data_IF_627749758727
#
_entry.id   IF_627749758727
#
_cell.length_a   1.000
_cell.length_b   1.000
_cell.length_c   1.000
_cell.angle_alpha   90.00
_cell.angle_beta   90.00
_cell.angle_gamma   90.00
#
_symmetry.space_group_name_H-M   'P 1'
#
loop_
_entity.id
_entity.type
_entity.pdbx_description
1 polymer ?
#
# COMPACT_ATOMS: atom_id res chain seq x y z
N UNK A 1 -0.88 -27.71 -7.19
CA UNK A 1 -0.48 -26.90 -5.87
C UNK A 1 -2.09 -26.24 -6.06
N UNK A 2 -2.77 -26.35 -4.81
CA UNK A 2 -4.25 -25.84 -4.12
C UNK A 2 -4.27 -24.42 -4.67
N UNK A 3 -4.89 -23.76 -4.45
CA UNK A 3 -5.43 -22.16 -4.17
C UNK A 3 -5.27 -21.55 -2.99
N UNK A 4 -5.42 -22.37 -1.73
CA UNK A 4 -5.24 -22.37 -0.30
C UNK A 4 -2.93 -22.35 -0.35
N UNK A 5 -2.58 -23.63 -0.96
CA UNK A 5 -1.30 -23.31 -1.13
C UNK A 5 -0.08 -22.62 -1.81
N UNK A 6 -1.26 -21.63 -2.79
CA UNK A 6 -0.69 -20.76 -3.49
C UNK A 6 -1.02 -19.29 -2.70
N UNK A 7 -1.83 -19.40 -2.20
CA UNK A 7 -2.38 -17.89 -0.71
C UNK A 7 -1.30 -17.72 -0.48
N UNK A 8 -0.86 -19.27 0.62
CA UNK A 8 0.04 -19.37 1.51
C UNK A 8 1.63 -19.00 1.57
N UNK A 9 2.12 -19.14 -0.23
CA UNK A 9 3.27 -19.19 -0.70
C UNK A 9 3.05 -17.41 -0.83
N UNK A 10 1.96 -17.40 -0.97
CA UNK A 10 2.05 -15.40 -1.76
C UNK A 10 2.04 -14.52 -0.44
N UNK A 11 1.91 -15.09 0.53
CA UNK A 11 1.29 -14.04 2.39
C UNK A 11 3.24 -14.08 2.92
N UNK A 12 3.68 -15.47 2.25
CA UNK A 12 5.11 -15.50 2.74
C UNK A 12 6.04 -14.24 1.74
N UNK A 13 5.64 -13.97 1.11
CA UNK A 13 6.41 -12.62 0.31
C UNK A 13 6.35 -11.94 1.04
N UNK A 14 5.15 -10.70 1.89
CA UNK A 14 4.95 -9.72 2.55
C UNK A 14 3.97 -9.74 3.64
N UNK A 15 4.92 -8.99 4.88
CA UNK A 15 5.61 -7.83 4.78
C UNK A 15 7.27 -8.80 4.64
N UNK A 16 7.82 -7.98 3.90
CA UNK A 16 9.32 -8.11 3.30
C UNK A 16 10.22 -7.07 4.25
N UNK A 17 11.71 -7.76 4.27
CA UNK A 17 12.51 -7.19 4.64
C UNK A 17 13.93 -7.04 3.85
N UNK A 18 14.26 -5.95 3.25
CA UNK A 18 15.75 -6.05 2.75
C UNK A 18 16.75 -5.32 3.48
N UNK A 19 17.83 -6.37 3.43
CA UNK A 19 19.59 -6.34 3.85
C UNK A 19 20.16 -6.63 2.94
N UNK A 20 21.05 -5.08 3.40
CA UNK A 20 22.62 -5.07 2.26
C UNK A 20 22.68 -5.03 1.19
N UNK A 21 21.46 -5.30 0.44
CA UNK A 21 21.43 -4.98 -1.01
C UNK A 21 20.60 -3.52 -1.37
N UNK A 22 20.70 -3.12 -2.81
CA UNK A 22 19.73 -2.06 -2.92
C UNK A 22 18.55 -2.54 -3.39
N UNK A 23 17.84 -1.44 -3.12
CA UNK A 23 16.18 -1.41 -2.85
C UNK A 23 15.46 -1.66 -4.36
N UNK A 24 15.82 -1.25 -5.66
CA UNK A 24 15.35 -1.74 -6.62
C UNK A 24 15.77 -3.47 -6.85
N UNK A 25 16.80 -3.90 -6.23
CA UNK A 25 17.41 -5.17 -7.11
C UNK A 25 16.61 -6.00 -5.59
N UNK A 26 15.95 -5.79 -4.34
CA UNK A 26 15.07 -6.45 -3.60
C UNK A 26 13.35 -6.48 -4.31
N UNK A 27 13.02 -5.14 -4.66
CA UNK A 27 11.67 -5.49 -5.02
C UNK A 27 12.09 -6.25 -6.52
N UNK A 28 12.83 -5.92 -7.18
CA UNK A 28 12.83 -6.90 -8.53
C UNK A 28 13.04 -8.22 -8.40
N UNK A 29 13.94 -8.79 -7.25
CA UNK A 29 13.78 -10.64 -6.49
C UNK A 29 12.76 -10.76 -6.36
N UNK A 30 11.82 -9.55 -5.17
CA UNK A 30 10.44 -10.24 -4.52
C UNK A 30 9.23 -10.57 -5.64
N UNK A 31 9.56 -9.73 -7.19
CA UNK A 31 8.54 -9.99 -8.09
C UNK A 31 8.98 -10.84 -9.13
N UNK A 32 10.22 -11.42 -9.38
CA UNK A 32 10.59 -12.79 -9.07
C UNK A 32 9.90 -13.88 -8.93
N UNK A 33 10.57 -14.33 -7.65
CA UNK A 33 9.44 -15.46 -7.03
C UNK A 33 7.97 -15.27 -6.92
N UNK A 34 7.39 -14.16 -6.70
CA UNK A 34 6.22 -13.79 -6.75
C UNK A 34 5.48 -14.12 -8.25
N UNK A 35 6.18 -14.00 -9.57
CA UNK A 35 5.93 -14.45 -10.85
C UNK A 35 6.26 -16.01 -10.92
N UNK A 36 7.43 -16.50 -10.59
CA UNK A 36 7.97 -17.93 -10.33
C UNK A 36 6.67 -18.69 -9.75
N UNK A 37 6.04 -18.17 -8.46
CA UNK A 37 5.03 -18.76 -7.80
C UNK A 37 3.54 -18.57 -8.04
N UNK A 38 3.14 -17.56 -8.97
CA UNK A 38 1.71 -17.84 -9.94
C UNK A 38 2.18 -18.17 -11.08
N UNK A 39 3.43 -18.12 -11.60
CA UNK A 39 3.08 -18.97 -13.31
C UNK A 39 3.17 -20.98 -12.77
N UNK A 40 3.60 -20.88 -11.49
CA UNK A 40 3.28 -22.91 -11.23
C UNK A 40 2.26 -23.23 -10.45
N UNK A 41 1.14 -22.02 -10.41
CA UNK A 41 -0.31 -22.36 -10.24
C UNK A 41 -0.94 -22.66 -11.26
N UNK A 42 -1.81 -24.03 -11.31
CA UNK A 42 -3.17 -24.56 -12.51
C UNK A 42 -4.10 -24.18 -11.87
N UNK A 43 -4.65 -23.10 -12.51
CA UNK A 43 -6.24 -22.80 -11.52
C UNK A 43 -6.98 -24.58 -12.17
N UNK A 44 -8.67 -24.06 -11.79
CA UNK A 44 -9.74 -24.96 -12.71
C UNK A 44 -9.41 -24.74 -14.31
N UNK A 45 -10.19 -25.72 -15.09
CA UNK A 45 -10.16 -25.30 -16.05
C UNK A 45 -11.33 -24.24 -16.49
N UNK A 46 -12.17 -23.73 -15.89
CA UNK A 46 -13.44 -22.83 -15.96
C UNK A 46 -12.31 -21.19 -16.13
N UNK A 47 -11.51 -21.19 -15.47
CA UNK A 47 -10.75 -20.13 -15.43
C UNK A 47 -9.21 -20.10 -15.65
N UNK A 48 -8.78 -21.04 -16.64
CA UNK A 48 -7.60 -21.03 -17.08
C UNK A 48 -7.08 -20.21 -18.24
N UNK A 49 -8.17 -20.07 -19.19
CA UNK A 49 -7.68 -19.44 -20.40
C UNK A 49 -7.40 -17.55 -19.84
N UNK A 50 -8.46 -16.99 -18.56
CA UNK A 50 -8.68 -15.92 -18.07
C UNK A 50 -7.44 -15.51 -16.94
N UNK A 51 -7.05 -16.53 -16.46
CA UNK A 51 -5.83 -17.08 -15.73
C UNK A 51 -4.83 -16.57 -16.51
N UNK A 52 -4.17 -17.43 -17.80
CA UNK A 52 -3.25 -17.51 -19.06
C UNK A 52 -3.11 -15.65 -19.66
N UNK A 53 -4.15 -15.54 -19.50
CA UNK A 53 -4.18 -13.89 -20.36
C UNK A 53 -3.71 -12.77 -19.44
N UNK A 54 -3.90 -13.21 -17.94
CA UNK A 54 -3.48 -12.09 -16.65
C UNK A 54 -2.16 -12.24 -16.44
N UNK A 55 -1.18 -13.42 -16.63
CA UNK A 55 0.15 -13.56 -16.54
C UNK A 55 1.24 -12.46 -16.90
N UNK A 56 0.83 -11.94 -18.27
CA UNK A 56 1.70 -10.87 -19.12
C UNK A 56 1.40 -9.62 -18.30
N UNK A 57 0.08 -8.95 -18.17
CA UNK A 57 0.03 -7.93 -17.01
C UNK A 57 0.17 -7.95 -16.05
N UNK A 58 0.36 -8.75 -15.05
CA UNK A 58 1.47 -9.22 -13.88
C UNK A 58 2.78 -8.80 -14.10
N UNK A 59 3.34 -9.29 -14.86
CA UNK A 59 4.72 -8.93 -15.34
C UNK A 59 5.06 -7.30 -15.91
N UNK A 60 4.07 -7.06 -16.46
CA UNK A 60 4.21 -6.29 -16.61
C UNK A 60 3.74 -4.63 -15.50
N UNK A 61 2.81 -5.32 -14.62
CA UNK A 61 3.41 -4.24 -13.27
C UNK A 61 4.23 -4.88 -12.96
N UNK A 62 4.50 -5.68 -12.04
CA UNK A 62 6.26 -5.72 -11.52
C UNK A 62 7.27 -5.13 -12.56
N UNK A 63 7.01 -4.79 -13.83
CA UNK A 63 8.46 -4.17 -14.32
C UNK A 63 8.18 -2.82 -14.40
N UNK A 64 6.87 -2.35 -14.18
CA UNK A 64 6.12 -0.92 -14.62
C UNK A 64 6.61 -0.32 -12.85
N UNK A 65 6.84 -1.15 -11.73
CA UNK A 65 6.84 -0.57 -10.13
C UNK A 65 8.39 -0.54 -10.47
N UNK A 66 9.11 -1.54 -10.57
CA UNK A 66 10.96 -1.69 -10.76
C UNK A 66 11.40 -0.21 -11.20
N UNK A 67 10.91 -0.13 -12.75
CA UNK A 67 11.33 0.82 -13.01
C UNK A 67 10.73 2.25 -12.74
N UNK A 68 9.72 2.62 -12.45
CA UNK A 68 8.74 3.93 -11.81
C UNK A 68 10.00 3.80 -10.42
N UNK A 69 10.35 3.14 -9.72
CA UNK A 69 11.73 3.07 -8.25
C UNK A 69 12.98 3.69 -9.57
N UNK A 70 13.45 2.67 -10.23
CA UNK A 70 14.30 3.56 -10.98
C UNK A 70 14.40 4.69 -11.36
N UNK A 71 13.17 4.98 -12.31
CA UNK A 71 12.78 6.78 -12.20
C UNK A 71 13.01 7.89 -11.38
N UNK A 72 12.51 7.56 -10.59
CA UNK A 72 12.66 7.86 -9.04
C UNK A 72 13.96 8.59 -8.40
N UNK A 73 14.70 7.59 -8.68
CA UNK A 73 16.10 7.44 -8.45
C UNK A 73 17.09 8.41 -9.16
N UNK A 74 16.45 8.33 -10.20
CA UNK A 74 17.27 9.30 -11.55
C UNK A 74 16.47 10.81 -11.17
N UNK A 75 15.65 10.93 -10.53
CA UNK A 75 15.10 12.73 -9.99
C UNK A 75 14.08 12.45 -11.37
N UNK A 76 13.69 11.40 -12.21
CA UNK A 76 12.56 11.50 -13.16
C UNK A 76 11.51 11.85 -12.91
N UNK A 77 10.63 11.89 -11.71
CA UNK A 77 10.09 12.17 -11.27
C UNK A 77 8.26 12.00 -11.33
N UNK A 78 8.33 12.62 -12.91
CA UNK A 78 7.04 12.86 -13.61
C UNK A 78 6.82 11.53 -14.61
N UNK A 79 7.85 11.21 -15.14
CA UNK A 79 8.19 9.69 -15.89
C UNK A 79 7.74 8.88 -14.82
N UNK A 80 8.78 8.34 -13.69
CA UNK A 80 8.20 7.44 -12.72
C UNK A 80 6.34 7.59 -12.55
N UNK A 81 5.89 8.17 -12.16
CA UNK A 81 3.94 8.73 -12.23
C UNK A 81 4.28 8.51 -13.41
N UNK A 82 4.20 8.90 -14.47
CA UNK A 82 3.08 7.98 -15.66
C UNK A 82 3.25 6.84 -15.11
N UNK A 83 5.11 6.22 -15.06
CA UNK A 83 4.80 4.63 -15.03
C UNK A 83 4.02 3.48 -14.31
N UNK A 84 3.42 4.20 -13.03
CA UNK A 84 2.40 3.68 -12.34
C UNK A 84 1.48 3.81 -12.34
N UNK A 85 1.22 4.70 -12.88
CA UNK A 85 -0.60 5.54 -13.26
C UNK A 85 -1.05 4.81 -14.64
N UNK A 86 -0.11 4.26 -15.43
CA UNK A 86 -0.71 3.57 -16.04
C UNK A 86 -1.21 2.08 -15.80
N UNK A 87 -0.41 1.54 -15.16
CA UNK A 87 -1.05 0.54 -13.92
C UNK A 87 -2.40 0.45 -13.10
N UNK A 88 -2.32 1.30 -12.28
CA UNK A 88 -3.72 1.84 -11.71
C UNK A 88 -4.47 1.99 -12.58
N UNK A 89 -4.72 2.91 -13.24
CA UNK A 89 -5.96 3.53 -14.39
C UNK A 89 -6.33 1.94 -14.71
N UNK A 90 -5.64 0.60 -15.06
CA UNK A 90 -6.28 -0.54 -15.29
C UNK A 90 -6.71 -1.55 -14.54
N UNK A 91 -6.32 -1.09 -13.17
CA UNK A 91 -6.82 -1.75 -11.91
C UNK A 91 -8.39 -1.07 -11.88
N UNK A 92 -9.03 -2.57 -11.30
CA UNK A 92 -10.87 -2.31 -10.70
C UNK A 92 -10.43 -1.61 -9.38
N UNK A 93 -11.04 -0.98 -9.86
CA UNK A 93 -11.18 0.50 -8.48
C UNK A 93 -12.55 -0.10 -7.66
N UNK A 94 -12.41 0.94 -6.97
CA UNK A 94 -13.69 -0.16 -5.51
C UNK A 94 -14.25 1.23 -4.83
N UNK A 95 -15.67 0.77 -5.41
CA UNK A 95 -16.36 1.88 -4.98
C UNK A 95 -16.89 2.05 -3.61
N UNK A 96 -16.14 2.88 -2.37
CA UNK A 96 -17.09 2.49 -0.98
C UNK A 96 -18.34 3.09 -1.53
N UNK A 97 -19.41 2.26 -1.03
CA UNK A 97 -20.74 2.21 -1.20
C UNK A 97 -21.04 3.25 0.72
N UNK A 98 -20.33 3.03 1.53
CA UNK A 98 -20.26 3.72 2.76
C UNK A 98 -19.36 4.39 3.13
N UNK A 99 -20.07 5.41 4.31
CA UNK A 99 -18.92 6.49 4.34
C UNK A 99 -18.29 5.65 5.38
N UNK A 100 -16.95 5.02 5.12
CA UNK A 100 -16.13 4.56 6.35
C UNK A 100 -15.60 6.13 7.14
N UNK A 101 -15.84 5.87 8.56
CA UNK A 101 -14.95 7.05 9.17
C UNK A 101 -13.40 6.93 9.17
N UNK A 102 -12.48 7.46 9.33
CA UNK A 102 -11.35 7.64 9.30
C UNK A 102 -10.80 7.97 10.70
N UNK A 103 -10.30 7.88 11.70
CA UNK A 103 -9.75 8.49 12.62
C UNK A 103 -8.14 8.80 12.89
N UNK A 104 -7.68 9.83 13.31
CA UNK A 104 -6.37 11.04 13.78
C UNK A 104 -6.24 10.86 14.84
N UNK A 105 -5.07 10.45 15.59
CA UNK A 105 -4.88 10.57 16.51
C UNK A 105 -3.17 11.85 17.08
N UNK A 106 -3.20 12.51 17.62
CA UNK A 106 -2.16 13.58 18.22
C UNK A 106 -2.11 13.27 19.55
N UNK A 107 -0.60 13.87 19.71
CA UNK A 107 0.00 14.51 21.15
C UNK A 107 0.12 15.25 21.08
N UNK A 108 -0.53 16.31 22.34
CA UNK A 108 -0.41 17.35 22.60
C UNK A 108 0.39 17.92 23.96
N UNK A 109 1.29 18.38 23.77
CA UNK A 109 1.50 19.23 25.01
C UNK A 109 0.62 19.93 26.14
N UNK A 110 1.23 19.72 27.86
CA UNK A 110 0.10 19.86 28.47
C UNK A 110 -0.53 21.39 28.31
N UNK A 111 -2.01 21.93 28.68
CA UNK A 111 -2.69 22.45 28.50
C UNK A 111 -3.42 23.21 27.06
N UNK A 112 -2.46 21.94 26.03
CA UNK A 112 -2.63 22.58 24.63
C UNK A 112 -3.98 21.68 24.08
N UNK A 113 -4.84 22.88 23.73
CA UNK A 113 -6.22 22.19 22.89
C UNK A 113 -6.48 21.75 21.54
N UNK A 114 -7.01 20.73 21.14
CA UNK A 114 -7.06 20.58 19.48
C UNK A 114 -7.76 21.50 19.18
N UNK A 115 -7.61 21.45 18.12
CA UNK A 115 -7.98 22.74 17.13
C UNK A 115 -8.82 22.16 15.57
N UNK A 116 -9.64 22.04 14.88
CA UNK A 116 -10.20 21.85 14.09
C UNK A 116 -8.94 21.51 13.34
N UNK A 117 -8.30 22.42 12.68
CA UNK A 117 -7.15 22.83 11.94
C UNK A 117 -5.51 21.85 12.12
N UNK A 118 -5.46 21.86 13.55
CA UNK A 118 -4.58 20.87 14.43
C UNK A 118 -4.44 19.76 14.10
N UNK A 119 -5.89 19.16 13.73
CA UNK A 119 -6.52 17.64 13.76
C UNK A 119 -6.51 17.45 11.85
N UNK A 120 -6.47 18.26 11.26
CA UNK A 120 -6.45 17.91 9.99
C UNK A 120 -4.66 18.02 9.42
N UNK A 121 -4.88 17.83 7.89
CA UNK A 121 -3.57 17.96 7.37
C UNK A 121 -2.49 18.90 8.17
N UNK A 122 -1.25 18.92 7.64
CA UNK A 122 -0.68 20.27 7.76
C UNK A 122 -0.90 21.50 6.66
N UNK A 123 -1.61 22.40 7.00
CA UNK A 123 -2.38 23.63 6.03
C UNK A 123 -0.38 23.94 4.72
N UNK A 124 -1.01 23.97 3.38
CA UNK A 124 -0.39 23.82 2.41
C UNK A 124 0.41 25.10 2.32
N UNK A 125 0.42 26.62 2.96
CA UNK A 125 1.72 27.10 3.35
C UNK A 125 2.36 26.98 4.13
N UNK A 126 2.16 25.66 5.05
CA UNK A 126 3.27 25.57 5.68
C UNK A 126 3.74 23.84 5.62
N UNK A 127 3.94 23.65 3.98
CA UNK A 127 4.45 22.19 3.50
C UNK A 127 5.97 22.32 3.65
N UNK A 128 6.31 23.09 3.74
CA UNK A 128 8.11 23.05 3.94
C UNK A 128 8.31 22.28 5.44
N UNK A 129 7.76 22.06 6.00
CA UNK A 129 8.00 20.81 7.49
C UNK A 129 7.59 19.54 7.25
N UNK A 130 6.79 19.13 5.77
CA UNK A 130 6.18 17.67 5.48
C UNK A 130 7.50 17.17 5.24
N UNK A 131 7.81 16.04 6.27
CA UNK A 131 9.02 15.52 5.41
C UNK A 131 8.39 13.93 4.62
N UNK A 132 9.33 13.39 4.30
CA UNK A 132 9.26 12.30 3.62
C UNK A 132 8.61 11.24 4.10
N UNK A 133 7.33 10.83 4.08
CA UNK A 133 5.96 9.61 4.20
C UNK A 133 5.93 8.57 3.47
N UNK A 134 5.15 7.63 4.04
CA UNK A 134 5.59 5.75 2.78
C UNK A 134 4.18 7.22 2.31
N UNK A 135 3.13 7.16 1.88
CA UNK A 135 2.41 7.62 0.77
C UNK A 135 2.22 9.50 0.24
N UNK A 136 3.34 9.78 0.70
CA UNK A 136 3.32 11.28 0.47
C UNK A 136 5.05 12.03 -0.09
N UNK A 137 5.29 12.42 -0.90
CA UNK A 137 5.98 12.80 -1.36
C UNK A 137 6.17 14.20 -0.39
N UNK A 138 7.70 14.66 0.01
CA UNK A 138 8.20 15.71 1.23
C UNK A 138 7.72 17.10 0.21
N UNK A 139 6.81 17.70 1.02
CA UNK A 139 6.44 18.73 0.78
C UNK A 139 4.53 19.31 0.46
N UNK A 140 4.68 17.34 0.55
CA UNK A 140 2.94 17.15 0.00
C UNK A 140 2.32 17.05 1.07
N UNK A 141 1.32 17.47 1.70
CA UNK A 141 0.63 17.50 3.10
C UNK A 141 -0.69 16.38 2.31
N UNK A 142 -0.66 15.55 3.10
CA UNK A 142 -1.65 14.54 3.01
C UNK A 142 -2.21 14.13 4.37
N UNK A 143 -3.56 13.56 4.77
CA UNK A 143 -4.35 12.79 5.94
C UNK A 143 -4.24 11.97 5.74
N UNK A 144 -3.50 11.56 7.24
CA UNK A 144 -3.35 9.81 7.70
C UNK A 144 -4.34 9.90 8.19
N UNK A 145 -5.49 8.72 8.22
CA UNK A 145 -5.94 8.30 8.73
C UNK A 145 -6.13 6.78 9.43
N UNK A 146 -6.43 6.47 10.59
CA UNK A 146 -6.42 5.15 11.15
C UNK A 146 -8.27 4.21 10.85
N UNK A 147 -7.80 3.01 11.04
CA UNK A 147 -9.73 2.41 10.62
C UNK A 147 -9.68 2.41 11.72
N UNK A 148 -9.14 2.51 12.98
CA UNK A 148 -9.75 2.96 14.79
C UNK A 148 -8.79 3.56 15.00
N UNK A 149 -9.38 4.27 16.83
CA UNK A 149 -8.37 4.88 17.57
C UNK A 149 -7.49 4.30 18.45
N UNK A 150 -7.44 2.18 18.04
CA UNK A 150 -6.40 1.80 18.70
C UNK A 150 -5.36 1.56 18.17
N UNK A 151 -5.61 1.83 16.09
CA UNK A 151 -4.79 1.22 15.13
C UNK A 151 -4.26 2.73 15.05
N UNK A 152 -4.66 3.97 14.96
CA UNK A 152 -4.09 4.77 15.84
C UNK A 152 -2.63 5.03 16.72
N UNK A 153 -3.04 4.67 17.83
CA UNK A 153 -2.50 4.57 19.31
C UNK A 153 -1.27 3.99 19.00
N UNK A 154 -1.73 2.42 18.58
CA UNK A 154 -0.01 1.05 17.92
C UNK A 154 0.68 1.88 16.92
N UNK A 155 0.06 3.05 15.71
CA UNK A 155 1.20 4.06 14.83
C UNK A 155 1.81 4.39 15.58
N UNK A 156 1.37 5.36 16.71
CA UNK A 156 2.45 6.49 17.28
C UNK A 156 3.00 5.93 18.23
N UNK A 157 3.44 4.17 18.33
CA UNK A 157 4.17 4.29 19.40
C UNK A 157 3.67 3.86 21.11
N UNK A 158 2.07 3.86 21.28
CA UNK A 158 1.53 3.75 21.98
C UNK A 158 2.03 4.70 23.36
N UNK A 159 1.36 6.07 22.31
CA UNK A 159 1.65 7.33 23.71
C UNK A 159 0.63 7.42 24.82
N UNK A 160 1.03 8.03 26.14
CA UNK A 160 0.08 7.96 27.03
C UNK A 160 -0.90 8.98 26.66
N UNK A 161 -2.10 8.32 27.42
CA UNK A 161 -3.71 8.63 27.07
C UNK A 161 -3.97 10.37 27.26
N UNK A 162 -3.64 10.24 28.77
CA UNK A 162 -3.34 11.81 29.13
C UNK A 162 -3.17 13.03 28.04
N UNK A 163 -2.14 12.21 27.32
CA UNK A 163 -2.15 13.94 26.29
C UNK A 163 -2.02 13.45 24.55
N UNK A 164 -3.12 12.32 24.59
CA UNK A 164 -3.62 12.07 23.50
C UNK A 164 -4.63 12.05 22.85
N UNK A 165 -5.16 13.31 21.56
CA UNK A 165 -6.35 13.36 21.62
C UNK A 165 -7.12 12.75 20.57
N UNK A 166 -7.75 12.47 19.92
CA UNK A 166 -8.92 11.94 18.58
C UNK A 166 -9.87 12.19 18.03
N UNK A 167 -9.57 12.39 16.92
CA UNK A 167 -10.85 12.82 15.58
C UNK A 167 -11.02 12.11 14.76
N UNK A 168 -12.39 12.37 14.62
CA UNK A 168 -12.95 11.15 13.73
C UNK A 168 -13.62 11.97 12.61
N UNK A 169 -12.80 11.44 11.65
CA UNK A 169 -13.31 12.39 9.91
C UNK A 169 -14.37 11.22 9.57
N UNK A 170 -15.52 11.67 8.75
CA UNK A 170 -16.40 11.38 8.10
C UNK A 170 -16.84 11.82 6.75
N UNK A 171 -16.18 11.07 5.65
CA UNK A 171 -16.24 11.87 4.44
C UNK A 171 -18.19 12.03 3.77
N UNK A 172 -18.04 13.35 3.77
CA UNK A 172 -19.70 13.67 3.21
C UNK A 172 -19.97 13.13 1.97
N UNK A 173 -18.88 12.52 0.85
CA UNK A 173 -19.51 11.78 -0.68
C UNK A 173 -18.81 10.60 -0.53
N UNK A 174 -18.97 9.70 -1.49
CA UNK A 174 -18.29 8.40 -1.60
C UNK A 174 -16.97 8.97 -2.19
N UNK A 175 -16.07 7.90 -2.41
CA UNK A 175 -14.69 7.91 -2.57
C UNK A 175 -14.44 6.57 -3.22
N UNK A 176 -13.77 6.94 -4.09
CA UNK A 176 -13.11 5.40 -4.69
C UNK A 176 -11.77 5.30 -3.76
N UNK A 177 -11.59 4.26 -3.52
CA UNK A 177 -10.16 3.64 -3.30
C UNK A 177 -9.43 2.53 -3.47
N UNK A 178 -7.96 2.05 -3.93
CA UNK A 178 -7.36 0.93 -4.03
C UNK A 178 -7.07 0.43 -2.70
N UNK A 179 -7.55 -0.66 -2.91
CA UNK A 179 -7.37 -1.57 -1.22
C UNK A 179 -5.95 -2.16 -1.25
N UNK A 180 -4.96 -1.65 -0.91
CA UNK A 180 -4.23 -1.79 -1.08
C UNK A 180 -3.47 -2.62 0.54
N UNK A 181 -4.49 -3.90 0.70
CA UNK A 181 -4.49 -4.55 1.90
C UNK A 181 -4.20 -5.85 1.81
N UNK A 182 -4.16 -6.92 2.44
CA UNK A 182 -3.74 -8.31 1.88
C UNK A 182 -5.53 -8.93 1.59
N UNK A 183 -4.91 -9.45 -0.12
CA UNK A 183 -6.63 -9.15 -0.50
C UNK A 183 -7.01 -10.63 -0.59
N UNK A 184 -6.40 -11.78 0.36
CA UNK A 184 -6.60 -13.09 -0.22
C UNK A 184 -7.09 -13.81 1.39
N UNK A 185 -7.40 -12.81 2.63
CA UNK A 185 -8.01 -12.93 4.10
C UNK A 185 -9.67 -13.12 3.59
N UNK A 186 -10.35 -12.36 2.61
CA UNK A 186 -11.89 -12.50 2.03
C UNK A 186 -11.79 -14.25 1.49
N UNK A 187 -11.00 -14.26 0.63
CA UNK A 187 -10.97 -15.15 -0.50
C UNK A 187 -11.10 -16.59 0.10
N UNK A 188 -10.64 -16.53 1.72
CA UNK A 188 -10.40 -17.76 2.73
C UNK A 188 -11.42 -18.50 3.03
N UNK A 189 -12.74 -17.47 3.18
CA UNK A 189 -13.80 -17.76 4.00
C UNK A 189 -15.03 -18.09 3.06
N UNK A 190 -14.45 -17.67 1.70
CA UNK A 190 -16.05 -18.46 0.30
C UNK A 190 -15.04 -18.30 -0.69
N UNK A 191 -14.97 -19.73 -1.24
CA UNK A 191 -14.89 -20.61 -2.08
C UNK A 191 -15.01 -20.24 -3.76
N UNK A 192 -16.38 -19.59 -3.82
CA UNK A 192 -17.26 -19.22 -4.67
C UNK A 192 -16.75 -17.45 -5.13
N UNK A 193 -16.49 -16.82 -4.18
CA UNK A 193 -16.17 -15.63 -4.41
C UNK A 193 -14.61 -15.35 -4.21
N UNK A 194 -13.82 -16.34 -4.36
CA UNK A 194 -12.29 -16.52 -4.54
C UNK A 194 -12.33 -16.63 -5.55
N UNK A 195 -13.11 -17.28 -6.49
CA UNK A 195 -12.27 -17.66 -7.74
C UNK A 195 -13.01 -16.48 -8.86
N UNK A 196 -14.13 -15.68 -8.42
CA UNK A 196 -14.14 -14.38 -9.13
C UNK A 196 -13.78 -12.69 -8.71
N UNK A 197 -12.74 -13.30 -7.61
CA UNK A 197 -12.12 -12.14 -7.46
C UNK A 197 -10.33 -11.97 -7.09
N UNK A 198 -10.58 -13.55 -7.31
CA UNK A 198 -9.06 -14.06 -7.67
C UNK A 198 -7.90 -13.11 -8.77
N UNK A 199 -8.36 -13.11 -9.34
CA UNK A 199 -7.68 -12.87 -10.74
C UNK A 199 -7.24 -11.01 -10.55
N UNK A 200 -8.35 -10.69 -9.77
CA UNK A 200 -8.23 -9.17 -9.27
C UNK A 200 -6.99 -9.29 -8.12
N UNK A 201 -7.05 -9.72 -7.76
CA UNK A 201 -6.75 -9.78 -6.45
C UNK A 201 -4.61 -9.77 -6.96
N UNK A 202 -4.11 -10.82 -8.20
CA UNK A 202 -3.63 -11.46 -8.43
C UNK A 202 -2.68 -9.82 -8.78
N UNK A 203 -3.54 -8.76 -9.14
CA UNK A 203 -3.21 -7.72 -10.11
C UNK A 203 -2.06 -6.95 -9.05
N UNK A 204 -3.45 -6.79 -8.17
CA UNK A 204 -3.05 -5.79 -6.82
C UNK A 204 -1.81 -5.85 -5.80
N UNK A 205 -1.62 -7.37 -5.75
CA UNK A 205 -0.46 -7.58 -5.12
C UNK A 205 0.96 -7.52 -5.09
N UNK A 206 1.51 -7.34 -6.31
CA UNK A 206 2.61 -6.11 -6.74
C UNK A 206 2.42 -4.62 -5.42
N UNK A 207 1.18 -4.04 -5.58
CA UNK A 207 1.53 -2.88 -4.99
C UNK A 207 1.50 -3.10 -3.36
N UNK A 208 0.73 -4.08 -2.82
CA UNK A 208 0.65 -4.77 -1.41
C UNK A 208 1.95 -5.67 -0.93
N UNK A 209 3.00 -5.78 -1.85
CA UNK A 209 4.22 -6.32 -1.68
C UNK A 209 4.53 -4.99 -1.50
N UNK A 210 5.20 -4.29 -2.26
CA UNK A 210 5.84 -3.26 -2.42
C UNK A 210 5.66 -2.23 -1.17
N UNK A 211 4.42 -1.98 -0.71
CA UNK A 211 3.34 -0.91 0.50
C UNK A 211 3.88 -1.86 1.90
N UNK A 212 4.20 -3.16 1.93
CA UNK A 212 4.81 -4.09 2.94
C UNK A 212 6.29 -3.97 3.46
N UNK A 213 7.31 -4.09 2.63
CA UNK A 213 8.38 -3.41 2.76
C UNK A 213 8.95 -2.87 4.15
N UNK A 214 9.44 -3.45 4.98
CA UNK A 214 9.91 -3.26 6.39
C UNK A 214 10.80 -2.17 6.02
N UNK A 215 10.29 -0.93 6.89
CA UNK A 215 11.57 0.47 6.91
C UNK A 215 12.75 -0.56 7.71
N UNK A 216 13.88 0.17 7.17
CA UNK A 216 15.18 0.11 7.37
C UNK A 216 15.76 0.83 8.47
N UNK A 217 15.31 0.62 9.54
CA UNK A 217 15.93 1.37 11.09
C UNK A 217 16.97 1.68 11.27
N UNK A 218 18.30 1.25 10.52
CA UNK A 218 19.12 1.74 10.52
C UNK A 218 19.40 3.23 9.44
N UNK A 219 18.65 3.37 8.94
CA UNK A 219 18.80 4.64 7.66
C UNK A 219 17.76 5.61 7.97
N UNK A 220 18.12 6.69 8.86
CA UNK A 220 17.68 7.60 9.05
C UNK A 220 17.08 8.86 8.50
N UNK A 221 18.10 9.25 7.26
CA UNK A 221 17.98 9.76 6.59
C UNK A 221 17.18 9.48 5.68
N UNK A 222 17.40 8.61 4.90
CA UNK A 222 17.06 7.95 3.10
C UNK A 222 16.08 6.83 3.72
N UNK A 223 14.79 6.98 3.01
CA UNK A 223 13.60 5.57 3.55
C UNK A 223 13.47 4.96 1.58
N UNK A 224 14.49 4.48 0.91
CA UNK A 224 14.24 3.89 -0.17
C UNK A 224 13.06 3.19 -0.65
N UNK A 225 12.74 2.05 0.68
CA UNK A 225 11.25 1.54 0.87
C UNK A 225 9.63 2.15 0.50
N UNK A 226 9.93 3.87 0.78
CA UNK A 226 9.11 5.00 0.45
C UNK A 226 8.98 5.19 -1.21
N UNK A 227 10.08 4.68 -1.57
CA UNK A 227 10.06 5.47 -2.95
C UNK A 227 8.94 4.65 -4.05
N UNK A 228 8.25 3.58 -3.86
CA UNK A 228 6.99 3.11 -4.22
C UNK A 228 6.57 3.39 -4.44
N UNK A 229 5.81 4.12 -3.31
CA UNK A 229 4.93 4.76 -2.74
C UNK A 229 4.18 6.08 -2.83
N UNK A 230 5.25 6.64 -3.60
CA UNK A 230 5.27 8.64 -3.81
C UNK A 230 5.29 8.24 -5.14
#
# INVERSE_FOLDING_TARGET
>A
MSLADLYSKLLELAPSEYKDIDYIDHIASLFERYIAIVSGFAPEPSIQDKFNARLPEIEGYCNSIVRAVDLYYKGQYSQSFIEVKRCLDKLPSWKVAHKLPGYRMRVLDEGCMPTFEGMFHIPFNRRGIVSTQRYSSPGQPCLYLGLSPYACWEEMGRPTLEKTYVSRFQPKYYFMYLPFCIPFLEAWNNQEMANKKFLDDLLYFPFVMVSMVKVNKNNKNFKPEYMAHQ
#
